data_IF_452337006468
#
_entry.id   IF_452337006468
#
_cell.length_a   1.000
_cell.length_b   1.000
_cell.length_c   1.000
_cell.angle_alpha   90.00
_cell.angle_beta   90.00
_cell.angle_gamma   90.00
#
_symmetry.space_group_name_H-M   'P 1'
#
loop_
_entity.id
_entity.type
_entity.pdbx_description
1 polymer ?
#
# COMPACT_ATOMS: atom_id res chain seq x y z
N UNK A 1 -2.06 -2.59 -9.58
CA UNK A 1 -2.96 -3.12 -10.15
C UNK A 1 -3.20 -2.00 -11.20
N UNK A 2 -4.49 -2.16 -12.13
CA UNK A 2 -4.61 -0.91 -12.74
C UNK A 2 -5.82 -0.51 -12.85
N UNK A 3 -6.22 0.77 -12.03
CA UNK A 3 -7.89 1.20 -11.45
C UNK A 3 -8.60 1.48 -12.23
N UNK A 4 -8.27 1.60 -13.76
CA UNK A 4 -8.85 1.37 -15.35
C UNK A 4 -9.42 2.84 -15.10
N UNK A 5 -8.46 4.07 -14.80
CA UNK A 5 -8.77 5.06 -14.65
C UNK A 5 -9.91 6.02 -13.57
N UNK A 6 -10.27 4.75 -12.56
CA UNK A 6 -10.97 5.22 -11.56
C UNK A 6 -10.50 5.94 -10.13
N UNK A 7 -10.75 6.53 -9.88
CA UNK A 7 -10.55 7.00 -8.22
C UNK A 7 -10.33 5.89 -7.02
N UNK A 8 -9.97 4.74 -7.34
CA UNK A 8 -10.03 3.32 -6.49
C UNK A 8 -8.96 3.83 -5.61
N UNK A 9 -8.11 4.06 -6.50
CA UNK A 9 -6.66 3.85 -5.61
C UNK A 9 -6.59 4.59 -4.60
N UNK A 10 -6.97 5.93 -4.79
CA UNK A 10 -7.12 6.97 -4.02
C UNK A 10 -7.99 6.97 -3.05
N UNK A 11 -9.34 6.35 -2.50
CA UNK A 11 -10.41 5.93 -1.64
C UNK A 11 -9.51 4.75 -0.83
N UNK A 12 -8.75 3.90 -1.28
CA UNK A 12 -8.12 3.32 -0.51
C UNK A 12 -6.44 3.08 0.05
N UNK A 13 -6.23 4.79 -0.37
CA UNK A 13 -5.00 4.73 0.25
C UNK A 13 -3.83 4.63 -0.54
N UNK A 14 -3.79 3.89 -2.04
CA UNK A 14 -2.79 3.42 -2.63
C UNK A 14 -1.83 3.85 -3.68
N UNK A 15 -2.57 5.08 -3.55
CA UNK A 15 -2.06 6.07 -4.94
C UNK A 15 -2.05 7.26 -3.55
N UNK A 16 -1.50 8.73 -4.28
CA UNK A 16 -1.23 10.03 -3.96
C UNK A 16 -1.86 11.05 -4.50
N UNK A 17 -2.82 11.65 -4.65
CA UNK A 17 -2.98 12.75 -5.44
C UNK A 17 -1.71 13.59 -6.17
N UNK A 18 -1.59 14.20 -7.16
CA UNK A 18 -0.89 14.90 -7.08
C UNK A 18 -0.41 15.95 -6.58
N UNK A 19 -1.50 16.86 -6.06
CA UNK A 19 -1.48 17.77 -5.51
C UNK A 19 -1.76 18.07 -4.32
N UNK A 20 -1.72 16.71 -3.92
CA UNK A 20 -2.23 16.60 -2.02
C UNK A 20 -0.76 17.64 -1.24
N UNK A 21 -1.32 18.15 -0.60
CA UNK A 21 -0.26 18.55 0.37
C UNK A 21 0.63 17.29 1.42
N UNK A 22 2.32 17.71 1.79
CA UNK A 22 2.61 17.12 2.81
C UNK A 22 1.91 16.43 3.74
N UNK A 23 0.75 17.40 3.95
CA UNK A 23 0.43 16.76 5.33
C UNK A 23 -1.07 16.15 4.82
N UNK A 24 -1.61 15.88 4.04
CA UNK A 24 -2.82 16.12 3.41
C UNK A 24 -2.73 13.96 3.18
N UNK A 25 -1.57 13.58 2.97
CA UNK A 25 -1.65 12.22 2.11
C UNK A 25 -1.06 11.41 3.56
N UNK A 26 -2.20 10.31 3.52
CA UNK A 26 -2.18 9.38 4.69
C UNK A 26 -1.95 8.20 3.84
N UNK A 27 -0.89 7.43 3.58
CA UNK A 27 -0.53 5.81 3.73
C UNK A 27 -1.11 5.44 5.35
N UNK A 28 -1.71 4.38 5.32
CA UNK A 28 -1.44 3.17 6.56
C UNK A 28 -2.16 3.76 7.52
N UNK A 29 -3.24 3.92 8.26
CA UNK A 29 -3.30 4.66 9.64
C UNK A 29 -2.97 5.65 10.06
N UNK A 30 -2.91 6.40 9.18
CA UNK A 30 -2.61 7.84 9.27
C UNK A 30 -0.81 8.06 9.15
N UNK A 31 -0.27 7.35 8.65
CA UNK A 31 1.19 7.35 8.31
C UNK A 31 1.23 8.39 7.17
N UNK A 32 1.92 9.33 7.57
CA UNK A 32 2.58 10.40 6.81
C UNK A 32 3.17 9.93 5.38
N UNK A 33 2.92 10.14 4.11
CA UNK A 33 3.60 9.83 3.04
C UNK A 33 4.99 10.00 2.83
N UNK A 34 5.69 11.34 3.26
CA UNK A 34 6.58 11.88 3.09
C UNK A 34 7.88 10.75 3.41
N UNK A 35 7.71 9.71 4.35
CA UNK A 35 8.68 8.53 4.25
C UNK A 35 8.62 7.66 3.49
N UNK A 36 8.30 7.96 2.44
CA UNK A 36 7.87 7.10 1.22
C UNK A 36 8.49 7.86 -0.34
N UNK A 37 9.27 7.13 -0.65
CA UNK A 37 9.94 8.08 -2.18
C UNK A 37 9.04 7.70 -3.52
N UNK A 38 7.56 6.92 -3.33
CA UNK A 38 6.79 6.49 -4.44
C UNK A 38 5.71 7.26 -4.38
N UNK A 39 4.74 7.71 -5.56
CA UNK A 39 3.81 8.00 -5.42
C UNK A 39 2.30 7.16 -5.72
N UNK A 40 2.78 5.72 -5.75
CA UNK A 40 2.45 4.55 -5.69
C UNK A 40 2.56 3.64 -5.36
N UNK A 41 1.56 3.16 -3.98
CA UNK A 41 2.26 1.80 -3.12
C UNK A 41 1.40 0.47 -3.44
N UNK A 42 2.11 -0.30 -2.93
CA UNK A 42 1.11 -1.66 -2.77
C UNK A 42 0.43 -1.94 -1.52
N UNK A 43 -0.98 -2.17 -1.84
CA UNK A 43 -1.94 -2.44 -0.42
C UNK A 43 -3.12 -3.63 -1.06
N UNK A 44 -3.48 -3.97 -0.09
CA UNK A 44 -4.49 -5.34 -0.61
C UNK A 44 -5.23 -5.03 0.70
N UNK A 45 -6.89 -5.06 -0.54
CA UNK A 45 -7.73 -4.75 0.28
C UNK A 45 -9.07 -5.86 0.03
N UNK A 46 -9.68 -6.43 0.18
CA UNK A 46 -10.53 -7.49 0.35
C UNK A 46 -11.64 -6.71 0.75
N UNK A 47 -13.17 -6.83 0.21
CA UNK A 47 -14.58 -6.89 -0.23
C UNK A 47 -15.55 -8.07 0.04
N UNK A 48 -16.16 -8.07 0.54
CA UNK A 48 -17.51 -8.73 0.83
C UNK A 48 -18.89 -7.83 0.51
N UNK A 49 -19.75 -8.75 -0.72
CA UNK A 49 -20.92 -8.39 -0.75
C UNK A 49 -21.93 -9.10 0.17
N UNK A 50 -22.90 -8.79 0.54
CA UNK A 50 -24.06 -9.44 1.19
C UNK A 50 -24.94 -8.17 1.25
N UNK A 51 -26.35 -8.84 0.89
CA UNK A 51 -27.46 -8.03 0.90
C UNK A 51 -27.80 -6.78 0.08
N UNK A 52 -26.83 -6.64 -1.16
CA UNK A 52 -26.80 -5.48 -1.83
C UNK A 52 -25.44 -4.39 -1.37
N UNK A 53 -24.92 -4.64 -0.12
CA UNK A 53 -24.16 -4.13 1.27
C UNK A 53 -22.46 -4.69 0.03
N UNK A 54 -21.60 -3.54 0.26
CA UNK A 54 -20.47 -3.69 -0.08
C UNK A 54 -19.29 -3.41 0.92
N UNK A 55 -18.97 -4.25 1.84
CA UNK A 55 -18.22 -4.26 2.90
C UNK A 55 -16.62 -4.06 2.78
N UNK A 56 -15.82 -3.35 3.76
CA UNK A 56 -14.60 -3.21 3.28
C UNK A 56 -14.31 -4.03 4.59
N UNK A 57 -13.86 -5.63 4.21
CA UNK A 57 -13.84 -6.39 5.29
C UNK A 57 -11.97 -6.73 6.01
N UNK A 58 -11.32 -6.08 5.45
CA UNK A 58 -9.74 -6.31 5.40
C UNK A 58 -8.85 -5.29 4.23
N UNK A 59 -8.22 -4.66 5.15
CA UNK A 59 -6.68 -4.14 4.69
C UNK A 59 -5.60 -4.31 4.78
N UNK A 60 -4.81 -4.48 4.07
CA UNK A 60 -3.13 -4.47 4.57
C UNK A 60 -2.11 -3.43 3.55
N UNK A 61 -1.37 -2.94 4.47
CA UNK A 61 -0.40 -2.11 3.69
C UNK A 61 1.07 -2.37 3.74
N UNK A 62 2.26 -1.66 3.23
CA UNK A 62 3.22 -1.63 3.61
C UNK A 62 3.83 -3.34 4.08
N UNK A 63 4.47 -3.00 5.11
CA UNK A 63 4.81 -4.72 5.96
C UNK A 63 3.85 -5.76 6.04
N UNK A 64 2.49 -5.14 6.35
CA UNK A 64 0.91 -6.05 5.57
C UNK A 64 1.56 -6.87 4.56
N UNK A 65 1.94 -6.60 3.60
CA UNK A 65 2.09 -7.32 2.59
C UNK A 65 3.45 -8.54 1.94
N UNK A 66 4.30 -8.59 3.19
CA UNK A 66 5.08 -8.84 3.15
C UNK A 66 5.05 -10.71 3.81
N UNK A 67 3.78 -10.86 4.14
CA UNK A 67 3.04 -12.35 4.52
C UNK A 67 2.68 -13.07 2.86
N UNK A 68 2.32 -12.08 2.31
CA UNK A 68 1.94 -12.30 1.01
C UNK A 68 2.99 -12.83 -0.27
N UNK A 69 4.01 -12.02 -0.07
CA UNK A 69 5.21 -12.07 -0.96
C UNK A 69 6.56 -12.89 -0.18
N UNK A 70 6.12 -14.27 -0.46
CA UNK A 70 6.93 -14.82 -0.36
C UNK A 70 8.45 -14.59 -0.67
N UNK A 71 9.07 -13.79 -1.51
CA UNK A 71 10.55 -13.40 -2.08
C UNK A 71 11.10 -12.84 -0.96
N UNK A 72 10.47 -11.60 -0.28
CA UNK A 72 11.33 -11.25 0.91
C UNK A 72 11.53 -12.04 1.89
N UNK A 73 11.01 -12.93 2.03
CA UNK A 73 11.07 -13.87 3.42
C UNK A 73 12.62 -14.43 2.95
N UNK A 74 12.65 -14.90 1.44
CA UNK A 74 14.01 -15.56 0.57
C UNK A 74 15.34 -14.35 0.85
N UNK A 75 14.94 -12.64 0.39
CA UNK A 75 16.00 -12.00 0.84
C UNK A 75 16.13 -11.87 2.14
N UNK A 76 15.43 -12.16 2.86
CA UNK A 76 16.16 -12.05 4.26
C UNK A 76 17.09 -12.95 4.75
N UNK A 77 17.49 -14.23 3.93
CA UNK A 77 18.32 -15.37 4.46
C UNK A 77 19.11 -14.58 3.46
N UNK A 78 19.32 -13.56 2.35
CA UNK A 78 21.04 -13.47 1.67
C UNK A 78 21.72 -12.56 2.13
N UNK A 79 23.37 -12.45 2.38
CA UNK A 79 24.04 -11.61 2.47
C UNK A 79 23.69 -10.13 2.35
N UNK A 80 23.18 -10.11 1.41
CA UNK A 80 22.90 -8.30 1.69
C UNK A 80 21.53 -8.10 1.81
N UNK A 81 20.48 -8.82 2.62
CA UNK A 81 19.31 -8.67 2.88
C UNK A 81 18.17 -8.63 2.16
N UNK A 82 17.37 -7.70 2.23
CA UNK A 82 16.46 -6.61 1.07
C UNK A 82 17.13 -5.82 0.16
N UNK A 83 18.14 -5.30 0.61
CA UNK A 83 18.99 -4.32 -0.33
C UNK A 83 17.92 -2.90 -0.33
N UNK A 84 17.42 -2.53 0.90
CA UNK A 84 16.34 -1.47 1.10
C UNK A 84 16.78 -0.21 1.04
N UNK A 85 18.70 0.15 1.49
CA UNK A 85 19.17 0.81 2.14
C UNK A 85 19.01 2.48 1.54
N UNK A 86 18.64 2.27 0.13
CA UNK A 86 18.13 3.64 -0.47
C UNK A 86 16.80 3.82 -0.83
N UNK A 87 15.81 3.23 0.05
CA UNK A 87 14.55 3.44 0.42
C UNK A 87 14.07 4.40 1.47
N UNK A 88 15.25 4.74 2.40
CA UNK A 88 14.99 5.51 4.04
C UNK A 88 15.59 6.79 3.15
#
# INVERSE_FOLDING_TARGET
MSSLGSEFNYDFGVSLCADAGPDAAVFHFHTPWRRYNAQEHGGLSAFALEHGVVYHTYSCYARGLEAFNATYQFLDRVPRGRAEDQLR
#
